data_IF_162281132323
#
_entry.id   IF_162281132323
#
_cell.length_a   1.000
_cell.length_b   1.000
_cell.length_c   1.000
_cell.angle_alpha   90.00
_cell.angle_beta   90.00
_cell.angle_gamma   90.00
#
_symmetry.space_group_name_H-M   'P 1'
#
loop_
_entity.id
_entity.type
_entity.pdbx_description
1 polymer ?
#
# COMPACT_ATOMS: atom_id res chain seq x y z
N UNK A 1 -10.19 15.52 -7.91
CA UNK A 1 -9.89 14.15 -7.29
C UNK A 1 -10.91 14.22 -5.97
N UNK A 2 -10.40 14.99 -5.58
CA UNK A 2 -11.08 14.94 -4.02
C UNK A 2 -13.07 15.36 -4.00
N UNK A 3 -13.23 16.25 -4.61
CA UNK A 3 -14.81 16.64 -4.90
C UNK A 3 -15.43 15.66 -5.28
N UNK A 4 -14.86 14.86 -6.60
CA UNK A 4 -15.54 13.66 -6.96
C UNK A 4 -15.85 12.82 -5.76
N UNK A 5 -14.61 12.36 -5.23
CA UNK A 5 -14.67 11.22 -4.18
C UNK A 5 -15.52 11.41 -3.09
N UNK A 6 -16.04 13.36 -2.62
CA UNK A 6 -16.67 13.79 -2.14
C UNK A 6 -18.32 13.34 -2.53
N UNK A 7 -18.37 13.87 -3.65
CA UNK A 7 -19.63 13.82 -4.62
C UNK A 7 -20.34 12.14 -4.81
N UNK A 8 -19.21 11.08 -4.83
CA UNK A 8 -19.39 10.09 -4.50
C UNK A 8 -19.87 9.54 -3.04
N UNK A 9 -19.04 9.85 -2.07
CA UNK A 9 -19.38 9.50 -0.81
C UNK A 9 -20.96 9.97 -0.62
N UNK A 10 -21.33 11.19 -1.23
CA UNK A 10 -22.24 12.19 -0.45
C UNK A 10 -23.35 11.22 -1.71
N UNK A 11 -22.98 10.59 -2.96
CA UNK A 11 -24.35 10.48 -3.83
C UNK A 11 -24.47 8.81 -2.58
N UNK A 12 -23.79 7.64 -2.07
CA UNK A 12 -23.98 6.64 -1.73
C UNK A 12 -24.47 6.89 -0.46
N UNK A 13 -24.32 8.11 0.70
CA UNK A 13 -25.02 7.98 1.65
C UNK A 13 -26.47 8.33 1.38
N UNK A 14 -26.79 9.29 0.09
CA UNK A 14 -28.19 9.77 -0.22
C UNK A 14 -29.05 8.41 -0.76
N UNK A 15 -27.70 7.61 -1.40
CA UNK A 15 -28.65 5.98 -1.49
C UNK A 15 -29.03 5.06 -0.40
N UNK A 16 -27.71 5.81 0.45
CA UNK A 16 -28.20 5.31 2.01
C UNK A 16 -29.44 5.28 2.57
N UNK A 17 -29.81 6.43 2.29
CA UNK A 17 -30.97 7.35 2.89
C UNK A 17 -32.32 7.21 2.18
N UNK A 18 -32.65 6.63 0.86
CA UNK A 18 -33.28 6.24 -0.18
C UNK A 18 -33.61 5.12 0.35
N UNK A 19 -32.85 4.22 0.10
CA UNK A 19 -33.25 2.58 0.61
C UNK A 19 -34.54 2.68 1.74
N UNK A 20 -34.83 3.76 2.67
CA UNK A 20 -35.10 3.57 4.10
C UNK A 20 -36.81 4.37 3.51
N UNK A 21 -37.16 4.31 2.30
CA UNK A 21 -38.09 5.01 1.69
C UNK A 21 -38.70 4.07 0.70
N UNK A 22 -38.10 3.54 -0.20
CA UNK A 22 -38.65 2.20 -0.93
C UNK A 22 -38.94 0.87 -0.20
N UNK A 23 -40.21 0.92 0.77
CA UNK A 23 -40.90 -0.32 1.88
C UNK A 23 -41.85 -0.41 1.77
N UNK A 24 -43.22 0.41 1.17
CA UNK A 24 -44.04 0.28 1.49
C UNK A 24 -45.13 -0.20 0.33
N UNK A 25 -45.42 -1.59 0.03
CA UNK A 25 -46.19 -2.17 -0.31
C UNK A 25 -46.92 -3.43 -0.34
N UNK A 26 -46.62 -4.05 0.94
CA UNK A 26 -47.18 -4.99 1.31
C UNK A 26 -48.64 -5.43 2.43
N UNK A 27 -49.33 -6.22 2.16
CA UNK A 27 -50.40 -6.43 3.52
C UNK A 27 -50.08 -7.03 4.79
N UNK A 28 -50.05 -6.81 5.56
CA UNK A 28 -49.72 -6.62 7.54
C UNK A 28 -48.96 -8.06 7.61
N UNK A 29 -47.72 -8.15 7.71
CA UNK A 29 -47.21 -9.42 8.15
C UNK A 29 -45.83 -8.61 9.25
N UNK A 30 -46.55 -8.15 10.62
CA UNK A 30 -45.96 -8.09 11.52
C UNK A 30 -44.44 -7.28 10.91
N UNK A 31 -44.74 -5.45 11.01
CA UNK A 31 -43.67 -5.11 10.76
C UNK A 31 -43.27 -4.54 11.61
N UNK A 32 -41.60 -4.78 12.04
CA UNK A 32 -40.78 -5.01 13.68
C UNK A 32 -40.84 -3.31 13.81
N UNK A 33 -40.84 -2.00 12.89
CA UNK A 33 -40.84 -0.82 13.44
C UNK A 33 -41.99 -0.33 14.08
N UNK A 34 -43.51 -1.09 13.85
CA UNK A 34 -44.54 -1.42 14.89
C UNK A 34 -44.31 -1.56 15.83
N UNK A 35 -43.87 -2.66 16.15
CA UNK A 35 -43.60 -3.47 17.40
C UNK A 35 -42.50 -2.41 18.13
N UNK A 36 -41.35 -1.93 17.44
CA UNK A 36 -40.61 -0.96 18.62
C UNK A 36 -41.43 0.50 18.61
N UNK A 37 -42.06 0.88 17.23
CA UNK A 37 -43.15 2.22 18.06
C UNK A 37 -44.16 1.83 19.20
N UNK A 38 -44.81 0.76 19.17
CA UNK A 38 -45.43 0.25 20.40
C UNK A 38 -45.28 0.12 21.89
N UNK A 39 -43.50 -0.03 21.78
CA UNK A 39 -42.52 -0.53 22.79
C UNK A 39 -42.17 1.28 23.43
N UNK A 40 -42.23 1.97 22.30
CA UNK A 40 -41.60 3.59 22.75
C UNK A 40 -42.92 4.23 23.18
N UNK A 41 -44.26 3.47 22.75
CA UNK A 41 -45.58 4.21 23.74
C UNK A 41 -45.11 3.30 24.38
N UNK A 42 -45.58 2.68 24.94
CA UNK A 42 -45.25 1.65 26.48
C UNK A 42 -44.30 2.56 27.32
N UNK A 43 -43.21 2.94 26.99
CA UNK A 43 -41.94 3.63 27.35
C UNK A 43 -42.46 4.95 28.55
N UNK A 44 -43.02 5.17 27.15
CA UNK A 44 -43.60 6.82 27.66
C UNK A 44 -44.86 6.98 28.50
N UNK A 45 -46.03 5.71 28.31
CA UNK A 45 -46.81 5.33 29.21
C UNK A 45 -46.11 4.96 30.70
N UNK A 46 -45.30 3.86 30.70
CA UNK A 46 -44.13 3.50 32.15
C UNK A 46 -44.07 4.31 32.90
N UNK A 47 -43.45 5.43 31.90
CA UNK A 47 -42.36 6.77 32.72
C UNK A 47 -43.37 7.94 33.43
N UNK A 48 -44.77 7.58 32.91
CA UNK A 48 -45.78 8.76 33.85
C UNK A 48 -46.66 7.70 34.82
N UNK A 49 -46.42 6.54 34.60
CA UNK A 49 -47.30 5.59 35.90
C UNK A 49 -46.67 5.95 37.35
N UNK A 50 -47.77 6.26 38.24
CA UNK A 50 -47.49 6.73 39.33
C UNK A 50 -47.27 4.90 40.59
N UNK A 51 -48.00 4.04 40.02
CA UNK A 51 -48.28 2.87 40.66
C UNK A 51 -46.91 1.96 39.85
N UNK A 52 -45.65 1.30 41.32
CA UNK A 52 -45.12 0.66 40.77
C UNK A 52 -45.28 -1.14 40.29
N UNK A 53 -46.41 -1.36 40.51
CA UNK A 53 -46.60 -2.91 40.07
C UNK A 53 -47.08 -2.58 38.48
N UNK A 54 -47.96 -1.38 37.98
CA UNK A 54 -48.13 -1.22 36.75
C UNK A 54 -46.77 -0.94 36.33
N UNK A 55 -46.53 -0.17 36.73
CA UNK A 55 -44.58 0.39 36.05
C UNK A 55 -43.95 -1.42 35.33
N UNK A 56 -43.59 -1.85 36.54
CA UNK A 56 -42.80 -3.64 36.12
C UNK A 56 -43.67 -4.19 34.79
N UNK A 57 -44.75 -4.05 35.09
CA UNK A 57 -45.59 -4.91 34.24
C UNK A 57 -45.53 -4.74 32.54
N UNK A 58 -45.24 -3.23 32.30
CA UNK A 58 -45.24 -2.31 31.29
C UNK A 58 -43.93 -2.79 31.05
N UNK A 59 -42.31 -2.42 31.93
CA UNK A 59 -41.26 -2.66 31.55
C UNK A 59 -41.18 -4.41 31.03
N UNK A 60 -41.82 -5.28 31.86
CA UNK A 60 -42.05 -6.43 30.73
C UNK A 60 -42.30 -6.95 29.52
N UNK A 61 -43.51 -6.09 29.25
CA UNK A 61 -43.63 -5.70 28.09
C UNK A 61 -42.94 -5.05 27.08
N UNK A 62 -42.45 -3.72 27.31
CA UNK A 62 -41.23 -3.45 26.52
C UNK A 62 -40.60 -4.47 26.20
N UNK A 63 -39.66 -5.02 27.26
CA UNK A 63 -38.79 -5.63 27.01
C UNK A 63 -39.05 -7.23 25.89
N UNK A 64 -40.43 -7.34 26.26
CA UNK A 64 -40.87 -8.38 24.96
C UNK A 64 -40.88 -8.00 23.59
N UNK A 65 -41.37 -6.65 24.02
CA UNK A 65 -41.75 -6.16 21.92
C UNK A 65 -40.43 -5.66 21.86
N UNK A 66 -39.57 -5.42 21.89
CA UNK A 66 -37.73 -4.98 21.52
C UNK A 66 -37.44 -6.34 21.65
N UNK A 67 -37.61 -7.49 22.06
CA UNK A 67 -37.01 -8.72 21.81
C UNK A 67 -37.57 -9.48 20.35
N UNK A 68 -39.02 -9.75 20.51
CA UNK A 68 -40.20 -9.77 19.12
C UNK A 68 -39.40 -9.17 17.72
N UNK A 69 -39.28 -7.67 18.49
CA UNK A 69 -38.87 -6.74 16.97
C UNK A 69 -37.75 -7.16 16.71
N UNK A 70 -36.91 -7.34 17.35
CA UNK A 70 -34.74 -7.73 16.75
C UNK A 70 -35.29 -9.55 16.62
N UNK A 71 -35.64 -10.16 17.14
CA UNK A 71 -35.95 -11.49 16.67
C UNK A 71 -37.13 -11.60 14.80
N UNK A 72 -37.66 -10.30 14.50
CA UNK A 72 -38.43 -10.12 13.14
C UNK A 72 -37.92 -9.45 12.61
N UNK A 73 -36.78 -8.46 12.95
CA UNK A 73 -35.60 -8.01 12.36
C UNK A 73 -34.38 -9.12 11.93
N UNK A 74 -34.30 -9.89 12.81
CA UNK A 74 -33.10 -11.17 11.93
C UNK A 74 -33.82 -11.89 11.41
N UNK A 75 -34.88 -12.64 11.18
CA UNK A 75 -35.61 -13.49 10.46
C UNK A 75 -35.88 -12.71 9.10
N UNK A 76 -36.44 -11.63 9.22
CA UNK A 76 -36.39 -10.45 7.74
C UNK A 76 -35.04 -10.65 7.45
N UNK A 77 -33.79 -10.33 7.85
CA UNK A 77 -32.47 -10.16 7.01
C UNK A 77 -32.16 -10.95 7.01
N UNK A 78 -32.26 -12.75 7.45
CA UNK A 78 -32.17 -13.67 7.01
C UNK A 78 -32.80 -13.96 5.82
N UNK A 79 -33.98 -13.78 5.29
CA UNK A 79 -34.10 -13.79 4.32
C UNK A 79 -34.13 -13.21 2.99
N UNK A 80 -33.70 -11.65 3.14
CA UNK A 80 -33.54 -11.29 2.49
C UNK A 80 -31.80 -12.01 2.09
N UNK A 81 -31.01 -11.97 3.09
CA UNK A 81 -29.83 -12.61 2.64
C UNK A 81 -30.19 -14.50 1.66
N UNK A 82 -30.72 -14.82 2.30
CA UNK A 82 -30.87 -15.78 1.30
C UNK A 82 -31.63 -16.04 0.28
N UNK A 83 -32.07 -14.93 -0.61
CA UNK A 83 -31.81 -14.72 -1.90
C UNK A 83 -30.55 -14.56 -2.40
N UNK A 84 -29.67 -15.31 -2.11
CA UNK A 84 -28.51 -14.72 -3.01
C UNK A 84 -28.96 -15.29 -4.93
N UNK A 85 -27.83 -14.16 -5.73
CA UNK A 85 -27.99 -14.24 -6.72
C UNK A 85 -27.74 -15.61 -7.51
N UNK A 86 -28.59 -16.53 -8.21
CA UNK A 86 -28.60 -17.58 -8.66
C UNK A 86 -27.12 -17.76 -10.03
N UNK A 87 -27.31 -16.49 -10.53
CA UNK A 87 -26.45 -16.48 -12.12
C UNK A 87 -25.34 -15.98 -11.74
N UNK A 88 -24.20 -15.32 -12.87
CA UNK A 88 -22.73 -14.47 -12.30
C UNK A 88 -23.08 -13.69 -11.70
N UNK A 89 -22.18 -13.06 -10.95
CA UNK A 89 -22.00 -12.24 -9.79
C UNK A 89 -20.80 -11.49 -10.26
N UNK A 90 -21.13 -9.50 -10.69
CA UNK A 90 -20.20 -9.26 -10.09
C UNK A 90 -20.41 -8.22 -9.04
N UNK A 91 -18.69 -8.15 -8.43
CA UNK A 91 -19.15 -7.37 -7.44
C UNK A 91 -17.45 -6.38 -7.54
N UNK A 92 -17.92 -5.14 -6.44
CA UNK A 92 -17.47 -3.86 -6.98
C UNK A 92 -17.30 -3.62 -5.63
N UNK A 93 -15.43 -3.55 -4.98
CA UNK A 93 -15.58 -2.95 -3.61
C UNK A 93 -14.66 -1.89 -3.20
N UNK A 94 -15.02 -0.79 -2.77
CA UNK A 94 -14.03 0.08 -2.39
C UNK A 94 -13.64 0.10 -1.03
N UNK A 95 -12.49 -0.31 -1.06
CA UNK A 95 -11.55 -0.02 0.49
C UNK A 95 -11.33 1.32 1.07
N UNK A 96 -11.18 1.74 2.16
CA UNK A 96 -10.35 2.89 3.08
C UNK A 96 -9.66 1.87 3.59
N UNK A 97 -8.21 1.90 3.17
CA UNK A 97 -7.49 1.33 3.87
C UNK A 97 -6.22 2.29 4.81
N UNK A 98 -6.27 1.77 6.14
CA UNK A 98 -5.48 3.02 6.88
C UNK A 98 -4.14 2.27 6.73
N UNK A 99 -2.92 2.65 5.88
CA UNK A 99 -1.71 1.99 5.97
C UNK A 99 -0.49 2.43 6.06
N UNK A 100 0.12 1.97 6.06
CA UNK A 100 1.67 2.84 6.84
C UNK A 100 2.87 1.97 5.56
N UNK A 101 3.67 2.67 4.75
CA UNK A 101 4.14 2.36 3.68
C UNK A 101 6.20 2.27 3.73
N UNK A 102 7.03 1.76 4.00
CA UNK A 102 8.40 1.46 4.09
C UNK A 102 8.58 1.81 2.42
N UNK A 103 9.11 2.25 2.00
CA UNK A 103 9.55 2.80 0.38
C UNK A 103 10.87 1.77 0.15
N UNK A 104 10.93 1.04 -0.94
CA UNK A 104 12.00 0.57 -1.12
C UNK A 104 13.22 1.43 -2.09
N UNK A 105 12.60 2.74 -2.24
CA UNK A 105 13.82 4.08 -2.48
C UNK A 105 14.31 4.81 -1.20
N UNK A 106 13.94 4.62 0.17
CA UNK A 106 14.16 5.27 0.76
C UNK A 106 15.39 4.20 1.57
N UNK A 107 14.78 2.41 1.71
CA UNK A 107 15.85 1.90 1.60
C UNK A 107 16.63 2.06 1.11
N UNK A 108 17.20 1.96 -0.28
CA UNK A 108 18.01 2.42 -1.34
C UNK A 108 19.09 3.74 -0.66
N UNK A 109 18.41 4.72 -0.39
CA UNK A 109 18.99 5.89 0.19
C UNK A 109 20.05 5.50 1.49
N UNK A 110 19.35 4.67 2.20
CA UNK A 110 20.12 4.30 3.70
C UNK A 110 21.09 3.47 3.36
N UNK A 111 20.76 2.75 2.00
CA UNK A 111 21.94 1.45 2.05
C UNK A 111 23.62 3.23 1.57
N UNK A 112 22.99 3.72 0.18
CA UNK A 112 24.20 4.29 0.27
C UNK A 112 25.31 5.56 0.88
N UNK A 113 24.08 6.14 1.90
CA UNK A 113 24.25 6.67 3.23
C UNK A 113 25.70 5.54 3.73
N UNK A 114 24.62 4.73 4.72
CA UNK A 114 25.59 3.77 4.99
C UNK A 114 27.47 3.34 4.29
N UNK A 115 27.16 3.05 3.13
CA UNK A 115 28.65 3.06 2.44
C UNK A 115 28.95 3.89 2.45
N UNK A 116 28.44 5.43 2.26
CA UNK A 116 29.52 6.71 2.21
C UNK A 116 30.02 6.58 3.66
N UNK A 117 29.18 6.47 4.37
CA UNK A 117 29.86 6.77 6.34
C UNK A 117 30.97 5.54 6.10
N UNK A 118 30.52 4.33 6.02
CA UNK A 118 31.96 3.60 5.85
C UNK A 118 32.70 3.98 5.34
N UNK A 119 32.76 4.24 3.89
CA UNK A 119 34.06 5.01 3.10
C UNK A 119 34.55 5.91 3.90
N UNK A 120 33.65 6.63 4.52
CA UNK A 120 34.18 7.63 5.24
C UNK A 120 35.14 7.31 6.54
N UNK A 121 34.72 6.80 7.32
CA UNK A 121 35.60 6.05 8.03
C UNK A 121 36.83 5.30 7.91
N UNK A 122 36.89 4.52 6.93
CA UNK A 122 38.01 3.53 6.60
C UNK A 122 38.58 4.51 6.18
N UNK A 123 38.39 5.74 5.04
CA UNK A 123 39.24 6.91 4.74
C UNK A 123 39.54 7.31 5.18
N UNK A 124 38.55 7.84 6.91
CA UNK A 124 39.57 8.94 7.76
C UNK A 124 40.84 8.16 8.51
N UNK A 125 41.18 6.72 8.58
CA UNK A 125 41.95 6.22 8.69
C UNK A 125 43.36 6.51 8.02
N UNK A 126 42.85 6.78 6.58
CA UNK A 126 43.40 6.62 5.56
C UNK A 126 44.30 8.30 5.54
N UNK A 127 42.90 9.06 5.65
CA UNK A 127 42.81 10.56 5.22
C UNK A 127 44.41 11.65 6.33
N UNK A 128 44.97 10.67 6.80
CA UNK A 128 46.25 11.77 7.27
C UNK A 128 47.19 10.92 6.26
N UNK A 129 47.08 9.95 5.74
CA UNK A 129 47.78 9.74 4.38
C UNK A 129 47.37 10.51 3.29
N UNK A 130 46.70 10.45 3.08
CA UNK A 130 45.84 11.07 1.50
C UNK A 130 46.18 12.86 1.35
N UNK A 131 45.49 13.13 2.65
CA UNK A 131 46.24 14.99 2.21
C UNK A 131 47.50 15.08 2.63
N UNK A 132 48.41 14.25 2.78
CA UNK A 132 49.83 14.11 2.80
C UNK A 132 50.25 13.80 1.19
N UNK A 133 49.37 12.65 0.83
CA UNK A 133 50.00 12.55 -0.95
C UNK A 133 48.88 13.70 -2.02
N UNK A 134 48.25 14.11 -1.49
CA UNK A 134 47.49 15.26 -2.68
C UNK A 134 48.28 16.20 -2.34
N UNK A 135 49.04 16.82 -1.29
CA UNK A 135 49.93 17.89 -1.23
C UNK A 135 51.47 17.67 -2.51
N UNK A 136 51.35 16.70 -2.72
CA UNK A 136 52.41 16.05 -3.87
C UNK A 136 51.88 16.40 -5.29
N UNK A 137 50.78 16.76 -5.41
CA UNK A 137 50.31 16.84 -6.69
C UNK A 137 49.81 15.79 -7.66
N UNK A 138 48.90 15.45 -7.75
CA UNK A 138 48.14 15.21 -8.91
C UNK A 138 46.41 14.69 -9.28
N UNK A 139 45.97 14.58 -7.49
CA UNK A 139 44.65 14.34 -7.34
C UNK A 139 43.97 15.22 -6.15
N UNK A 140 42.79 15.80 -7.27
CA UNK A 140 42.49 17.00 -6.38
C UNK A 140 41.38 16.46 -5.29
N UNK A 141 41.45 16.70 -4.14
CA UNK A 141 40.71 16.02 -2.89
C UNK A 141 39.79 16.70 -2.96
N UNK A 142 38.92 17.02 -3.55
CA UNK A 142 37.24 17.50 -3.72
C UNK A 142 36.68 16.78 -4.83
N UNK A 143 37.46 16.08 -5.12
CA UNK A 143 36.66 14.73 -6.26
C UNK A 143 36.03 13.84 -4.88
N UNK A 144 36.32 14.12 -3.97
CA UNK A 144 35.98 13.23 -2.08
C UNK A 144 35.00 14.54 -1.66
N UNK A 145 33.54 14.74 -2.16
CA UNK A 145 32.63 15.24 -1.19
C UNK A 145 32.34 14.44 0.22
N UNK A 146 32.81 14.65 1.12
CA UNK A 146 32.75 13.84 2.62
C UNK A 146 31.50 13.98 3.41
N UNK A 147 30.65 14.41 2.37
CA UNK A 147 29.35 14.54 3.25
C UNK A 147 28.55 13.34 3.71
N UNK A 148 28.54 13.04 4.91
CA UNK A 148 27.89 11.62 5.24
C UNK A 148 25.95 12.46 6.08
N UNK A 149 25.03 11.54 4.95
CA UNK A 149 23.84 11.99 5.02
C UNK A 149 23.03 11.22 5.92
N UNK A 150 22.79 11.13 6.84
CA UNK A 150 21.83 10.50 7.93
C UNK A 150 20.40 10.54 7.55
N UNK A 151 19.08 9.73 7.17
CA UNK A 151 18.21 9.56 6.98
C UNK A 151 17.58 8.80 8.00
N UNK A 152 16.57 9.61 9.22
CA UNK A 152 15.97 9.52 9.87
C UNK A 152 14.32 8.85 9.23
N UNK A 153 14.28 7.79 10.36
CA UNK A 153 12.74 7.03 9.80
C UNK A 153 11.43 7.76 9.27
N UNK A 154 11.21 7.65 8.21
CA UNK A 154 9.82 8.52 7.45
C UNK A 154 9.08 8.42 8.80
N UNK A 155 8.64 10.28 9.38
CA UNK A 155 7.45 10.25 10.09
C UNK A 155 6.69 10.96 8.96
N UNK A 156 5.32 10.03 9.66
CA UNK A 156 3.98 9.90 8.66
C UNK A 156 3.73 9.38 7.09
N UNK A 157 4.78 8.00 7.33
CA UNK A 157 4.52 7.17 6.66
C UNK A 157 3.32 6.58 6.39
N UNK A 158 2.10 6.89 7.67
CA UNK A 158 1.03 6.46 7.26
C UNK A 158 0.05 7.50 6.53
N UNK A 159 -0.95 6.99 5.81
CA UNK A 159 -1.67 7.75 5.42
C UNK A 159 -2.95 6.51 4.36
N UNK A 160 -4.37 7.29 4.88
CA UNK A 160 -5.56 6.79 4.23
C UNK A 160 -5.35 6.10 2.55
N UNK A 161 -5.04 5.12 2.05
CA UNK A 161 -5.46 4.53 0.59
C UNK A 161 -6.73 3.81 0.46
N UNK A 162 -7.07 4.19 -1.25
CA UNK A 162 -8.17 3.80 -1.51
C UNK A 162 -8.38 3.12 -2.38
N UNK A 163 -7.69 1.36 -2.19
CA UNK A 163 -7.64 0.46 -3.58
C UNK A 163 -9.49 0.25 -3.74
N UNK A 164 -9.47 -0.38 -5.51
CA UNK A 164 -10.70 -0.82 -5.75
C UNK A 164 -10.11 -2.49 -6.07
N UNK A 165 -11.64 -3.11 -5.51
CA UNK A 165 -11.16 -4.39 -6.17
C UNK A 165 -12.63 -4.84 -6.96
N UNK A 166 -12.55 -5.45 -8.06
CA UNK A 166 -13.48 -6.32 -8.92
C UNK A 166 -13.13 -8.00 -8.68
N UNK A 167 -14.28 -8.41 -8.69
CA UNK A 167 -14.88 -9.45 -8.55
C UNK A 167 -15.75 -10.10 -9.60
N UNK A 168 -15.33 -10.88 -10.52
CA UNK A 168 -16.41 -11.26 -11.18
C UNK A 168 -16.92 -12.71 -10.98
N UNK A 169 -17.54 -13.99 -11.06
CA UNK A 169 -17.92 -15.20 -10.44
C UNK A 169 -18.49 -15.69 -11.26
N UNK A 170 -18.72 -16.67 -12.13
CA UNK A 170 -19.16 -17.83 -12.86
C UNK A 170 -20.62 -17.73 -12.08
N UNK A 171 -21.05 -18.30 -12.67
CA UNK A 171 -22.87 -19.17 -12.33
C UNK A 171 -22.88 -20.19 -11.28
N UNK A 172 -21.62 -20.80 -12.20
CA UNK A 172 -20.83 -22.26 -10.99
C UNK A 172 -20.64 -21.60 -9.84
N UNK A 173 -20.00 -20.35 -9.65
CA UNK A 173 -19.21 -19.92 -8.44
C UNK A 173 -17.78 -20.27 -8.82
N UNK A 174 -17.29 -21.84 -9.71
CA UNK A 174 -16.18 -22.24 -9.54
C UNK A 174 -14.94 -21.61 -10.13
N UNK A 175 -15.32 -20.63 -11.05
CA UNK A 175 -14.45 -19.90 -11.80
C UNK A 175 -15.05 -18.55 -11.78
N UNK A 176 -13.68 -17.61 -11.74
CA UNK A 176 -14.21 -15.96 -11.58
C UNK A 176 -12.38 -15.32 -11.93
N UNK A 177 -12.58 -14.13 -11.71
CA UNK A 177 -11.82 -13.46 -12.52
C UNK A 177 -11.81 -12.27 -11.09
N UNK A 178 -10.57 -11.67 -10.30
CA UNK A 178 -10.60 -10.67 -10.08
C UNK A 178 -9.38 -9.89 -10.49
N UNK A 179 -9.70 -8.58 -9.92
CA UNK A 179 -9.07 -7.66 -10.68
C UNK A 179 -8.85 -6.45 -9.21
N UNK A 180 -7.26 -5.83 -8.74
CA UNK A 180 -7.30 -4.74 -7.96
C UNK A 180 -7.06 -4.08 -8.33
N UNK A 181 -6.73 -2.43 -8.20
CA UNK A 181 -5.88 -1.20 -8.43
C UNK A 181 -5.88 -0.45 -7.50
N UNK A 182 -4.82 -0.12 -7.49
CA UNK A 182 -4.30 1.07 -6.22
C UNK A 182 -3.71 2.18 -6.94
N UNK A 183 -3.89 3.49 -6.62
CA UNK A 183 -2.85 4.51 -6.84
C UNK A 183 -2.35 5.34 -5.59
N UNK A 184 -1.10 4.99 -4.70
CA UNK A 184 -1.31 5.78 -3.50
C UNK A 184 -0.28 6.45 -3.58
N UNK A 185 -0.23 7.60 -2.96
CA UNK A 185 0.55 8.92 -3.02
C UNK A 185 0.96 9.18 -1.37
N UNK A 186 2.04 9.34 -0.79
CA UNK A 186 2.49 10.09 0.35
C UNK A 186 3.58 11.13 0.28
N UNK A 187 3.77 11.74 1.60
CA UNK A 187 4.64 12.73 1.33
C UNK A 187 5.16 12.32 2.68
N UNK A 188 6.22 11.77 2.87
CA UNK A 188 6.79 11.42 4.40
C UNK A 188 7.71 12.34 4.67
N UNK A 189 7.71 13.05 5.45
CA UNK A 189 9.28 13.69 6.12
C UNK A 189 10.02 12.85 6.72
N UNK A 190 11.53 12.95 6.46
CA UNK A 190 12.74 12.77 6.94
C UNK A 190 13.43 13.54 7.32
N UNK A 191 14.68 13.71 8.52
CA UNK A 191 15.27 14.76 8.60
C UNK A 191 17.04 13.86 7.89
N UNK A 192 17.52 14.65 7.04
CA UNK A 192 19.35 14.44 6.90
C UNK A 192 20.29 15.38 8.27
N UNK A 193 21.39 14.85 8.32
CA UNK A 193 22.59 15.66 9.02
C UNK A 193 23.14 15.62 7.87
N UNK A 194 23.96 16.28 7.82
CA UNK A 194 25.06 16.65 6.66
C UNK A 194 26.08 16.80 7.53
N UNK A 195 26.98 15.61 7.40
CA UNK A 195 28.64 16.10 8.10
C UNK A 195 29.33 16.65 7.16
N UNK A 196 29.83 17.63 7.14
CA UNK A 196 31.20 18.27 6.67
C UNK A 196 32.34 18.80 7.11
N UNK A 197 33.25 17.59 7.70
CA UNK A 197 34.32 17.70 8.19
C UNK A 197 35.17 18.48 7.37
N UNK A 198 35.12 19.76 8.03
CA UNK A 198 36.33 20.73 7.58
C UNK A 198 37.13 20.99 9.34
N UNK A 199 38.33 21.24 9.25
CA UNK A 199 38.88 21.78 10.43
C UNK A 199 38.97 23.22 10.77
N UNK A 200 37.97 23.36 11.42
CA UNK A 200 36.94 24.71 12.27
C UNK A 200 35.43 24.97 11.36
N UNK A 201 34.37 24.00 10.69
CA UNK A 201 33.72 23.86 10.65
C UNK A 201 32.81 23.03 11.41
N UNK A 202 32.17 22.88 12.62
CA UNK A 202 31.32 22.33 13.21
C UNK A 202 29.37 22.68 12.84
N UNK A 203 29.55 23.57 11.89
CA UNK A 203 28.06 23.67 11.52
C UNK A 203 27.83 22.39 11.04
N UNK A 204 26.85 21.66 11.57
CA UNK A 204 26.45 20.49 10.96
C UNK A 204 24.84 21.16 10.48
N UNK A 205 24.74 20.93 9.14
CA UNK A 205 23.47 21.55 8.24
C UNK A 205 22.11 20.28 8.42
N UNK A 206 20.89 20.73 9.06
CA UNK A 206 20.17 19.90 9.55
C UNK A 206 19.28 20.57 8.13
N UNK A 207 18.93 19.84 7.40
CA UNK A 207 17.85 19.04 6.22
C UNK A 207 17.12 19.13 6.58
N UNK A 208 15.57 19.14 6.11
CA UNK A 208 14.58 18.50 6.28
C UNK A 208 14.07 18.05 4.88
N UNK A 209 13.93 16.86 4.49
CA UNK A 209 13.19 16.61 2.80
C UNK A 209 11.91 15.92 3.10
N UNK A 210 11.14 16.50 1.85
CA UNK A 210 9.61 16.40 1.97
C UNK A 210 9.52 15.50 0.47
N UNK A 211 10.47 14.37 0.40
CA UNK A 211 10.18 13.21 -0.61
C UNK A 211 8.34 13.28 -1.29
N UNK A 212 8.33 13.32 -2.32
CA UNK A 212 7.29 12.96 -3.05
C UNK A 212 7.37 11.45 -3.05
N UNK A 213 6.30 10.04 -2.64
CA UNK A 213 6.55 9.05 -3.08
C UNK A 213 5.10 8.47 -3.57
N UNK A 214 4.81 7.78 -4.55
CA UNK A 214 4.14 7.46 -5.07
C UNK A 214 4.25 5.70 -5.66
N UNK A 215 3.21 4.92 -5.15
CA UNK A 215 3.16 4.29 -5.24
C UNK A 215 1.51 3.17 -6.62
N UNK A 216 1.54 2.55 -7.42
CA UNK A 216 0.62 1.63 -8.46
C UNK A 216 0.92 0.88 -8.23
N UNK A 217 -0.20 0.16 -7.64
CA UNK A 217 -0.22 -1.69 -7.58
C UNK A 217 -1.77 -1.93 -8.41
N UNK A 218 -1.37 -2.81 -9.50
CA UNK A 218 -2.78 -3.40 -10.48
C UNK A 218 -2.23 -4.72 -10.44
N UNK A 219 -3.18 -5.80 -9.84
CA UNK A 219 -3.05 -7.20 -10.03
C UNK A 219 -5.03 -7.42 -10.63
N UNK A 220 -4.39 -8.65 -11.83
CA UNK A 220 -5.40 -9.33 -12.75
C UNK A 220 -5.46 -11.25 -12.26
N UNK A 221 -6.06 -11.82 -11.21
CA UNK A 221 -5.97 -13.24 -11.19
C UNK A 221 -6.86 -13.96 -11.50
N UNK A 222 -7.26 -15.00 -12.39
CA UNK A 222 -7.66 -15.80 -12.85
C UNK A 222 -7.60 -17.00 -11.41
N UNK A 223 -9.47 -17.02 -10.99
CA UNK A 223 -9.62 -18.08 -9.50
C UNK A 223 -10.71 -19.71 -10.09
N UNK A 224 -10.13 -20.37 -9.28
CA UNK A 224 -10.42 -21.89 -9.26
C UNK A 224 -11.01 -21.80 -8.09
N UNK A 225 -12.06 -21.93 -7.83
CA UNK A 225 -12.32 -22.65 -6.39
C UNK A 225 -12.91 -23.91 -6.60
N UNK A 226 -12.60 -24.47 -5.53
CA UNK A 226 -13.56 -26.24 -4.86
C UNK A 226 -14.32 -25.57 -3.70
N UNK A 227 -15.29 -26.13 -3.52
CA UNK A 227 -16.11 -26.03 -2.96
C UNK A 227 -15.99 -27.48 -1.64
N UNK A 228 -15.71 -27.25 -0.67
CA UNK A 228 -15.59 -28.11 0.28
C UNK A 228 -17.03 -28.42 0.74
N UNK A 229 -17.19 -29.39 1.23
CA UNK A 229 -18.52 -29.99 1.87
C UNK A 229 -19.36 -29.50 3.04
N UNK A 230 -18.02 -28.23 3.45
CA UNK A 230 -18.73 -27.52 4.71
C UNK A 230 -19.48 -26.38 3.90
N UNK A 231 -19.42 -25.83 2.76
CA UNK A 231 -19.77 -24.95 1.98
C UNK A 231 -18.39 -23.86 1.99
N UNK A 232 -17.05 -24.16 2.44
CA UNK A 232 -15.79 -23.31 1.97
C UNK A 232 -15.40 -23.20 0.58
N UNK A 233 -15.12 -22.40 0.28
CA UNK A 233 -14.81 -22.14 -0.98
C UNK A 233 -13.17 -22.09 -0.70
N UNK A 234 -12.09 -23.05 -1.44
CA UNK A 234 -11.34 -22.69 -1.26
C UNK A 234 -10.66 -22.57 -2.70
N UNK A 235 -9.11 -22.43 -3.19
CA UNK A 235 -8.43 -22.51 -4.27
C UNK A 235 -7.26 -21.49 -4.58
N UNK A 236 -6.30 -22.53 -5.48
CA UNK A 236 -5.21 -21.55 -6.30
C UNK A 236 -6.14 -20.05 -6.98
N UNK A 237 -5.28 -19.26 -7.06
CA UNK A 237 -5.25 -18.45 -8.37
C UNK A 237 -3.92 -18.12 -9.17
N UNK A 238 -3.84 -17.80 -10.25
CA UNK A 238 -3.26 -17.33 -11.65
C UNK A 238 -3.55 -16.13 -11.88
N UNK A 239 -2.25 -15.14 -12.11
CA UNK A 239 -2.15 -13.46 -12.71
C UNK A 239 -1.14 -13.17 -12.92
N UNK A 240 -1.67 -11.93 -13.45
CA UNK A 240 -0.54 -11.13 -13.54
C UNK A 240 -0.27 -9.86 -12.55
N UNK A 241 0.97 -9.25 -12.13
CA UNK A 241 0.74 -7.85 -11.51
C UNK A 241 1.48 -6.79 -12.04
N UNK A 242 1.17 -5.79 -11.90
CA UNK A 242 2.21 -4.55 -12.66
C UNK A 242 2.36 -3.70 -11.10
N UNK A 243 3.66 -3.60 -10.94
CA UNK A 243 3.97 -2.61 -9.56
C UNK A 243 4.95 -1.25 -10.18
N UNK A 244 4.80 -0.13 -9.71
CA UNK A 244 4.86 0.76 -9.91
C UNK A 244 5.25 2.14 -9.05
N UNK A 245 6.52 1.68 -9.10
CA UNK A 245 7.08 2.79 -7.84
C UNK A 245 7.47 3.93 -8.25
N UNK A 246 7.43 5.30 -7.22
CA UNK A 246 7.59 6.76 -7.86
C UNK A 246 8.57 7.18 -6.87
N UNK A 247 9.25 7.91 -6.62
CA UNK A 247 9.68 8.75 -5.44
C UNK A 247 10.52 9.84 -6.34
N UNK A 248 10.20 11.22 -5.77
CA UNK A 248 10.84 12.26 -6.25
C UNK A 248 11.21 12.93 -4.63
N UNK A 249 12.55 13.48 -4.65
CA UNK A 249 13.02 14.33 -3.38
C UNK A 249 13.79 15.68 -4.27
N UNK A 250 13.57 16.76 -3.23
CA UNK A 250 14.39 18.14 -3.29
C UNK A 250 15.34 17.95 -2.07
N UNK A 251 16.88 18.05 -2.38
CA UNK A 251 17.22 18.59 -0.93
C UNK A 251 19.27 18.50 -1.74
N UNK A 252 19.40 18.08 -0.11
CA UNK A 252 21.26 17.25 -0.82
C UNK A 252 20.86 16.32 -1.40
N UNK A 253 21.94 15.46 -1.91
CA UNK A 253 21.56 14.58 -3.11
C UNK A 253 22.95 13.76 -2.03
N UNK A 254 22.65 12.64 -2.18
CA UNK A 254 23.30 11.03 -1.66
C UNK A 254 24.59 11.00 -2.49
N UNK A 255 25.21 10.81 -2.95
CA UNK A 255 26.76 10.48 -3.62
C UNK A 255 27.32 11.85 -3.59
N UNK A 256 27.13 12.87 -2.93
CA UNK A 256 28.08 14.17 -2.62
C UNK A 256 27.89 14.90 -3.89
N UNK A 257 26.77 14.94 -4.70
CA UNK A 257 25.92 15.56 -5.77
C UNK A 257 25.55 16.75 -5.42
N UNK A 258 25.32 17.47 -4.60
CA UNK A 258 24.93 18.77 -3.78
C UNK A 258 23.80 18.76 -3.92
N UNK A 259 23.85 20.17 -3.69
CA UNK A 259 21.96 20.59 -3.75
C UNK A 259 21.00 20.45 -5.01
N UNK A 260 20.08 19.75 -5.27
CA UNK A 260 19.48 19.53 -5.98
C UNK A 260 18.33 18.70 -6.07
N UNK A 261 17.63 17.81 -7.20
CA UNK A 261 16.78 16.90 -7.35
C UNK A 261 16.66 15.75 -7.74
N UNK A 262 16.75 14.71 -7.03
CA UNK A 262 16.49 13.08 -7.26
C UNK A 262 15.03 13.02 -7.97
N UNK A 263 14.86 12.01 -8.87
CA UNK A 263 13.86 11.09 -9.15
C UNK A 263 14.31 9.63 -9.19
N UNK A 264 13.46 8.62 -8.86
CA UNK A 264 13.78 7.35 -9.31
C UNK A 264 12.14 6.94 -9.33
N UNK A 265 12.16 6.15 -10.59
CA UNK A 265 11.14 5.74 -11.41
C UNK A 265 11.68 4.26 -11.04
N UNK A 266 10.69 3.00 -11.09
CA UNK A 266 10.82 1.80 -10.83
C UNK A 266 9.59 0.89 -11.11
N UNK A 267 9.47 0.54 -12.49
CA UNK A 267 8.31 -0.25 -12.75
C UNK A 267 8.49 -1.66 -12.97
N UNK A 268 7.43 -2.17 -13.32
CA UNK A 268 7.89 -3.69 -13.04
C UNK A 268 6.21 -4.41 -13.72
N UNK A 269 6.00 -5.15 -14.56
CA UNK A 269 5.24 -6.41 -14.34
C UNK A 269 5.77 -7.99 -14.35
N UNK A 270 4.71 -8.95 -14.11
CA UNK A 270 4.87 -10.28 -13.97
C UNK A 270 3.86 -11.08 -13.50
N UNK A 271 4.06 -12.37 -13.15
CA UNK A 271 3.27 -13.58 -12.84
C UNK A 271 3.24 -13.30 -11.35
N UNK A 272 1.70 -13.62 -10.97
CA UNK A 272 1.45 -14.17 -9.71
C UNK A 272 0.46 -15.37 -9.87
N UNK A 273 0.98 -15.67 -8.49
CA UNK A 273 0.27 -17.36 -8.35
C UNK A 273 -0.20 -17.01 -6.82
N UNK A 274 -1.47 -17.77 -6.70
CA UNK A 274 -1.92 -17.15 -5.25
C UNK A 274 -2.81 -18.48 -4.78
N UNK A 275 -3.70 -18.27 -3.36
CA UNK A 275 -4.40 -19.09 -3.20
C UNK A 275 -5.96 -18.20 -2.47
N UNK A 276 -7.19 -18.48 -2.20
CA UNK A 276 -7.90 -17.77 -2.08
C UNK A 276 -8.65 -18.65 -0.76
N UNK A 277 -9.00 -18.07 0.21
CA UNK A 277 -10.39 -19.06 1.40
C UNK A 277 -11.41 -18.38 1.58
N UNK A 278 -12.68 -18.74 1.37
CA UNK A 278 -13.68 -17.83 1.04
C UNK A 278 -15.02 -18.67 2.12
N UNK A 279 -15.14 -18.41 3.26
CA UNK A 279 -15.86 -19.70 4.49
C UNK A 279 -16.61 -18.39 4.66
N UNK A 280 -18.51 -18.76 4.74
CA UNK A 280 -19.29 -18.59 5.27
C UNK A 280 -19.74 -19.05 6.55
N UNK A 281 -19.43 -18.04 7.38
CA UNK A 281 -19.31 -18.36 8.96
C UNK A 281 -20.74 -19.06 9.45
N UNK A 282 -21.94 -17.83 8.66
CA UNK A 282 -23.10 -17.60 9.12
C UNK A 282 -23.63 -16.93 8.20
N UNK A 283 -25.22 -16.54 8.20
CA UNK A 283 -26.09 -15.81 7.02
C UNK A 283 -25.37 -14.45 6.83
N UNK A 284 -24.86 -13.78 8.33
CA UNK A 284 -24.82 -12.27 8.07
C UNK A 284 -22.72 -12.21 7.89
N UNK A 285 -22.42 -13.26 8.36
CA UNK A 285 -20.45 -13.39 8.35
C UNK A 285 -20.03 -14.40 7.03
N UNK A 286 -19.15 -13.65 6.56
CA UNK A 286 -17.99 -14.02 5.91
C UNK A 286 -16.94 -14.01 6.10
N UNK A 287 -15.60 -14.84 6.01
CA UNK A 287 -14.30 -15.16 6.37
C UNK A 287 -13.84 -14.69 5.17
N UNK A 288 -12.63 -14.22 4.64
CA UNK A 288 -12.18 -14.48 3.93
C UNK A 288 -10.64 -14.22 3.67
N UNK A 289 -9.54 -15.17 2.96
CA UNK A 289 -7.84 -15.07 3.36
C UNK A 289 -7.46 -15.31 1.93
N UNK A 290 -6.50 -14.56 1.64
CA UNK A 290 -6.07 -14.30 0.64
C UNK A 290 -4.44 -14.59 0.47
N UNK A 291 -3.58 -15.56 -0.48
CA UNK A 291 -1.92 -15.31 -0.11
C UNK A 291 -1.50 -15.18 -1.53
N UNK A 292 -0.83 -13.89 -1.85
CA UNK A 292 -0.35 -14.14 -3.17
C UNK A 292 1.04 -13.88 -3.42
N UNK A 293 1.84 -14.71 -4.12
CA UNK A 293 3.37 -14.66 -4.47
C UNK A 293 3.54 -14.02 -5.70
N UNK A 294 4.29 -13.10 -6.01
CA UNK A 294 4.27 -12.49 -6.85
C UNK A 294 6.39 -12.27 -7.27
N UNK A 295 6.62 -12.52 -8.69
CA UNK A 295 7.51 -11.84 -9.24
C UNK A 295 7.26 -10.77 -10.46
N UNK A 296 7.95 -9.33 -10.44
CA UNK A 296 8.11 -8.69 -11.11
C UNK A 296 9.37 -8.28 -11.95
N UNK A 297 9.47 -8.31 -12.74
CA UNK A 297 10.76 -7.34 -14.01
C UNK A 297 10.46 -5.99 -14.48
N UNK A 298 10.90 -5.21 -14.31
CA UNK A 298 10.75 -3.92 -15.34
C UNK A 298 11.76 -2.97 -15.40
N UNK A 299 11.92 -1.86 -15.96
CA UNK A 299 12.72 -0.76 -15.83
C UNK A 299 12.65 0.29 -14.80
N UNK A 300 14.05 0.44 -14.44
CA UNK A 300 14.80 1.37 -13.13
C UNK A 300 15.48 2.44 -13.63
N UNK A 301 14.74 3.64 -13.64
CA UNK A 301 15.35 4.90 -13.99
C UNK A 301 15.25 5.63 -12.38
N UNK A 302 17.16 6.09 -12.48
CA UNK A 302 16.88 7.42 -11.78
C UNK A 302 17.59 8.38 -12.31
N UNK A 303 17.23 9.33 -12.37
CA UNK A 303 17.62 10.67 -12.91
C UNK A 303 17.83 12.20 -11.56
N UNK A 304 19.24 12.94 -11.65
CA UNK A 304 19.50 13.44 -10.69
C UNK A 304 19.86 14.74 -11.25
N UNK A 305 19.65 15.85 -10.47
CA UNK A 305 20.27 17.41 -11.18
C UNK A 305 20.26 18.35 -9.82
N UNK A 306 21.74 18.19 -9.88
CA UNK A 306 22.44 18.89 -8.70
C UNK A 306 23.40 19.95 -9.07
N UNK A 307 23.26 20.89 -8.05
CA UNK A 307 24.42 21.65 -8.50
C UNK A 307 25.37 21.75 -7.34
N UNK A 308 26.26 22.42 -7.77
CA UNK A 308 28.21 21.96 -7.20
C UNK A 308 28.23 23.13 -7.25
N UNK A 309 29.15 23.27 -6.06
CA UNK A 309 30.20 24.93 -6.05
C UNK A 309 31.70 24.38 -6.56
N UNK A 310 31.78 24.70 -7.41
CA UNK A 310 33.40 24.43 -7.80
C UNK A 310 34.59 25.73 -7.70
N UNK A 311 35.42 26.34 -6.88
CA UNK A 311 36.27 27.59 -6.74
C UNK A 311 35.16 28.71 -7.07
N UNK A 312 33.99 28.75 -6.20
CA UNK A 312 33.08 29.59 -6.15
C UNK A 312 32.27 29.84 -7.36
N UNK A 313 32.77 28.93 -8.52
CA UNK A 313 31.32 28.69 -9.62
C UNK A 313 30.32 27.86 -9.53
N UNK A 314 29.00 28.35 -9.61
CA UNK A 314 27.86 26.84 -9.62
C UNK A 314 28.33 26.20 -10.84
N UNK A 315 28.33 24.88 -11.11
CA UNK A 315 28.20 23.88 -11.95
C UNK A 315 26.73 23.34 -11.95
N UNK A 316 26.12 22.70 -12.82
CA UNK A 316 24.95 22.09 -12.87
C UNK A 316 25.54 20.25 -13.18
N UNK A 317 25.38 19.62 -12.30
CA UNK A 317 25.19 18.17 -12.88
C UNK A 317 24.13 17.63 -12.83
N UNK A 318 23.51 17.54 -14.12
CA UNK A 318 22.51 16.52 -14.57
C UNK A 318 23.19 14.67 -15.01
N UNK A 319 22.27 14.01 -14.62
CA UNK A 319 22.75 12.63 -14.57
C UNK A 319 21.64 12.08 -14.56
N UNK A 320 21.56 10.90 -15.49
CA UNK A 320 20.66 10.02 -16.02
C UNK A 320 20.91 8.88 -16.22
N UNK A 321 20.55 7.68 -16.03
CA UNK A 321 20.34 6.57 -15.92
C UNK A 321 19.71 5.73 -16.94
N UNK A 322 18.93 6.30 -18.31
CA UNK A 322 18.19 6.50 -19.09
C UNK A 322 18.52 7.48 -20.33
N UNK A 323 19.45 6.73 -21.33
CA UNK A 323 19.60 7.04 -22.77
C UNK A 323 21.14 7.08 -23.01
N UNK A 324 21.31 5.94 -24.47
CA UNK A 324 22.16 5.39 -25.24
C UNK A 324 22.95 4.17 -25.09
N UNK A 325 23.42 3.67 -23.68
CA UNK A 325 24.15 2.58 -23.53
C UNK A 325 23.60 1.24 -23.17
N UNK A 326 22.10 1.47 -22.30
CA UNK A 326 21.24 0.15 -21.99
C UNK A 326 20.36 0.47 -20.65
N UNK A 327 19.64 0.07 -20.56
CA UNK A 327 18.85 0.22 -19.56
C UNK A 327 18.94 -0.32 -18.19
N UNK A 328 18.91 -0.12 -17.17
CA UNK A 328 18.73 -0.45 -16.07
C UNK A 328 17.61 -1.63 -15.36
N UNK A 329 17.46 -2.76 -15.11
CA UNK A 329 16.35 -3.63 -14.46
C UNK A 329 16.18 -3.37 -13.25
N UNK A 330 14.81 -3.32 -12.65
CA UNK A 330 14.29 -4.07 -11.19
C UNK A 330 13.57 -4.86 -11.25
N UNK A 331 14.38 -6.12 -10.35
CA UNK A 331 13.87 -7.30 -10.05
C UNK A 331 13.01 -6.92 -8.94
N UNK A 332 11.62 -8.05 -8.67
CA UNK A 332 11.17 -7.54 -7.69
C UNK A 332 10.50 -8.93 -7.49
N UNK A 333 10.92 -10.00 -5.84
CA UNK A 333 9.89 -10.96 -5.84
C UNK A 333 8.94 -10.19 -4.23
N UNK A 334 8.08 -10.83 -4.33
CA UNK A 334 7.18 -10.90 -2.89
C UNK A 334 6.14 -11.48 -2.64
N UNK A 335 5.46 -11.17 -1.49
CA UNK A 335 4.14 -11.79 -0.96
C UNK A 335 3.37 -10.80 -0.81
N UNK A 336 2.22 -11.17 -0.70
CA UNK A 336 0.42 -10.23 -0.31
C UNK A 336 -0.50 -11.39 0.59
N UNK A 337 -0.57 -10.61 1.69
CA UNK A 337 -1.55 -11.92 2.63
C UNK A 337 -2.72 -10.70 2.60
N UNK A 338 -4.19 -11.25 2.51
CA UNK A 338 -5.37 -9.97 3.01
C UNK A 338 -5.87 -11.65 3.53
N UNK A 339 -6.62 -10.93 4.67
CA UNK A 339 -7.39 -11.36 5.25
C UNK A 339 -8.46 -10.67 5.82
N UNK A 340 -10.12 -10.74 6.44
CA UNK A 340 -11.04 -10.40 6.64
C UNK A 340 -12.55 -10.71 7.18
N UNK A 341 -13.32 -9.89 7.71
CA UNK A 341 -14.65 -10.09 8.00
C UNK A 341 -15.30 -9.45 7.43
N UNK A 342 -16.35 -10.16 6.50
CA UNK A 342 -17.48 -9.39 5.99
C UNK A 342 -18.87 -9.93 6.77
N UNK A 343 -19.33 -8.96 7.11
CA UNK A 343 -20.99 -8.40 7.17
C UNK A 343 -21.50 -8.25 6.04
N UNK A 344 -22.78 -9.12 6.08
CA UNK A 344 -24.19 -9.01 4.77
C UNK A 344 -24.86 -8.00 5.11
N UNK A 345 -25.17 -6.92 5.19
CA UNK A 345 -25.98 -5.93 5.46
C UNK A 345 -27.39 -6.26 4.04
N UNK A 346 -27.31 -7.02 3.26
CA UNK A 346 -28.64 -7.29 2.04
C UNK A 346 -27.24 -8.38 1.50
N UNK A 347 -28.43 -9.19 0.32
CA UNK A 347 -27.62 -9.92 -0.54
C UNK A 347 -26.90 -9.76 -1.44
N UNK A 348 -26.58 -8.23 -1.44
CA UNK A 348 -26.31 -6.73 -2.85
C UNK A 348 -25.25 -6.07 -2.12
N UNK A 349 -25.19 -6.00 -0.93
CA UNK A 349 -24.14 -4.79 -0.47
C UNK A 349 -23.99 -5.62 1.30
N UNK A 350 -22.08 -5.47 1.11
CA UNK A 350 -21.49 -6.05 1.81
C UNK A 350 -20.20 -5.29 2.75
N UNK A 351 -20.72 -5.22 4.32
CA UNK A 351 -19.76 -4.45 4.93
C UNK A 351 -18.32 -5.52 4.95
N UNK A 352 -17.02 -4.68 4.93
CA UNK A 352 -15.80 -6.03 5.44
C UNK A 352 -14.67 -4.80 6.17
N UNK A 353 -14.57 -5.56 7.10
CA UNK A 353 -13.53 -5.13 7.62
C UNK A 353 -12.28 -6.25 7.83
N UNK A 354 -10.44 -5.72 7.10
CA UNK A 354 -9.81 -6.45 7.10
C UNK A 354 -8.45 -6.15 6.99
N UNK A 355 -7.48 -6.52 7.05
CA UNK A 355 -6.03 -6.48 7.40
C UNK A 355 -5.11 -7.04 6.19
N UNK A 356 -4.43 -6.39 5.71
CA UNK A 356 -3.88 -6.50 4.28
C UNK A 356 -1.97 -6.25 4.77
N UNK A 357 -1.33 -6.68 4.14
CA UNK A 357 0.09 -6.90 4.23
C UNK A 357 0.84 -7.37 2.71
N UNK A 358 2.02 -6.62 2.68
CA UNK A 358 2.74 -6.94 1.24
C UNK A 358 4.17 -6.72 1.92
N UNK A 359 4.87 -7.38 1.38
CA UNK A 359 6.65 -7.73 1.51
C UNK A 359 6.77 -7.63 0.06
N UNK A 360 7.63 -6.56 -0.35
CA UNK A 360 8.26 -7.17 -1.57
C UNK A 360 9.44 -7.03 -1.51
N UNK A 361 11.17 -7.77 -1.87
CA UNK A 361 12.18 -7.41 -2.12
C UNK A 361 12.86 -7.17 -3.58
N UNK A 362 13.41 -5.97 -3.54
CA UNK A 362 13.98 -5.24 -4.94
C UNK A 362 14.98 -5.80 -4.90
N UNK A 363 15.75 -5.79 -6.00
CA UNK A 363 17.56 -5.80 -6.53
C UNK A 363 17.30 -5.04 -8.18
N UNK A 364 18.30 -4.05 -8.05
CA UNK A 364 18.22 -3.47 -9.52
C UNK A 364 19.65 -3.97 -10.05
N UNK A 365 19.60 -4.43 -11.37
CA UNK A 365 21.07 -5.08 -12.41
C UNK A 365 20.70 -4.27 -13.36
N UNK A 366 22.49 -4.09 -14.10
CA UNK A 366 22.77 -3.33 -15.10
C UNK A 366 22.51 -4.06 -16.44
N UNK A 367 22.73 -3.76 -17.62
CA UNK A 367 22.63 -4.75 -18.76
C UNK A 367 22.79 -5.43 -19.08
N UNK A 368 21.57 -6.54 -19.14
CA UNK A 368 21.49 -8.03 -19.71
C UNK A 368 20.43 -8.39 -19.88
N UNK A 369 19.71 -8.35 -21.15
CA UNK A 369 18.53 -8.22 -20.84
C UNK A 369 18.29 -10.10 -21.04
N UNK A 370 18.66 -10.91 -20.23
CA UNK A 370 18.06 -12.41 -19.82
C UNK A 370 17.09 -12.80 -19.46
N UNK A 371 15.92 -13.32 -20.53
CA UNK A 371 14.84 -13.64 -19.90
C UNK A 371 14.75 -14.78 -18.60
N UNK A 372 15.99 -15.56 -18.59
CA UNK A 372 16.10 -16.36 -17.51
C UNK A 372 16.32 -15.34 -16.32
N UNK A 373 16.75 -14.38 -16.32
CA UNK A 373 16.67 -13.59 -14.95
C UNK A 373 15.26 -13.34 -13.78
N UNK A 374 14.17 -13.92 -14.26
CA UNK A 374 13.16 -14.39 -14.09
C UNK A 374 13.09 -15.56 -12.90
N UNK A 375 14.45 -16.63 -13.13
CA UNK A 375 14.56 -17.92 -12.29
C UNK A 375 16.27 -17.48 -11.86
N UNK A 376 15.89 -18.69 -11.02
CA UNK A 376 17.15 -18.05 -9.40
C UNK A 376 18.60 -18.60 -10.72
N UNK A 377 19.75 -17.52 -10.25
CA UNK A 377 20.87 -17.65 -10.12
C UNK A 377 21.91 -17.85 -11.61
N UNK A 378 21.62 -16.77 -12.50
CA UNK A 378 22.65 -16.45 -13.34
C UNK A 378 23.11 -14.99 -12.62
N UNK A 379 23.67 -14.85 -12.08
CA UNK A 379 25.09 -13.70 -11.79
C UNK A 379 25.89 -13.44 -12.75
N UNK A 380 25.08 -13.11 -13.78
CA UNK A 380 26.35 -12.54 -15.20
C UNK A 380 26.70 -11.13 -14.08
N UNK A 381 27.98 -10.86 -13.64
CA UNK A 381 28.20 -9.37 -13.79
C UNK A 381 27.74 -8.24 -14.55
N UNK A 382 26.59 -7.56 -14.53
CA UNK A 382 25.97 -6.53 -15.40
C UNK A 382 26.22 -5.58 -14.61
N UNK A 383 27.49 -4.51 -15.16
CA UNK A 383 27.75 -3.13 -14.90
C UNK A 383 26.59 -2.34 -14.52
N UNK A 384 25.80 -1.70 -13.75
CA UNK A 384 25.05 -1.09 -13.99
C UNK A 384 25.76 0.34 -14.67
N UNK A 385 24.41 1.06 -15.39
CA UNK A 385 24.52 2.12 -16.29
C UNK A 385 24.82 3.07 -15.44
N UNK A 386 25.31 3.61 -14.66
CA UNK A 386 25.56 4.95 -13.81
C UNK A 386 27.01 5.68 -14.77
N UNK A 387 26.04 6.40 -15.06
CA UNK A 387 27.17 7.81 -15.85
C UNK A 387 27.09 8.69 -14.50
N UNK A 388 28.59 8.21 -13.82
CA UNK A 388 29.23 9.06 -13.18
C UNK A 388 30.62 8.63 -12.30
N UNK A 389 30.98 9.44 -12.19
CA UNK A 389 32.48 9.58 -11.26
C UNK A 389 32.70 8.45 -10.73
N UNK A 390 34.00 7.98 -10.21
CA UNK A 390 35.03 7.14 -9.88
C UNK A 390 34.41 6.65 -8.58
N UNK A 391 34.36 7.50 -7.67
CA UNK A 391 33.95 7.47 -6.21
C UNK A 391 32.17 6.96 -6.49
N UNK A 392 31.25 7.60 -7.17
CA UNK A 392 30.36 7.32 -6.92
C UNK A 392 29.78 6.26 -7.56
N UNK A 393 30.74 5.24 -8.52
CA UNK A 393 31.03 3.85 -8.66
C UNK A 393 31.24 2.92 -7.62
N UNK A 394 32.09 3.26 -6.61
CA UNK A 394 32.15 2.67 -5.24
C UNK A 394 31.10 2.26 -3.93
N UNK A 395 30.54 3.74 -3.77
CA UNK A 395 29.38 3.67 -2.92
C UNK A 395 28.23 3.83 -3.30
N UNK A 396 27.56 3.64 -4.76
CA UNK A 396 26.33 4.11 -5.28
C UNK A 396 25.98 2.42 -5.87
N UNK A 397 26.62 2.30 -6.52
CA UNK A 397 26.50 0.64 -6.98
C UNK A 397 26.49 -0.75 -6.09
N UNK A 398 27.44 -0.27 -5.28
CA UNK A 398 26.86 -1.68 -4.65
C UNK A 398 25.44 -1.60 -3.47
N UNK A 399 25.04 -0.54 -3.11
CA UNK A 399 23.88 0.14 -2.71
C UNK A 399 22.46 -0.11 -3.41
N UNK A 400 22.64 0.24 -4.80
CA UNK A 400 21.77 -0.27 -5.72
C UNK A 400 21.83 -1.56 -6.15
N UNK A 401 22.82 -2.24 -5.71
CA UNK A 401 22.37 -3.60 -6.03
C UNK A 401 22.08 -4.54 -4.78
N UNK A 402 22.23 -3.62 -3.54
CA UNK A 402 21.77 -3.85 -2.03
C UNK A 402 20.45 -5.14 -2.37
N UNK A 403 19.95 -5.96 -2.27
CA UNK A 403 18.74 -6.04 -1.97
C UNK A 403 17.99 -5.46 -0.80
N UNK A 404 16.68 -4.13 -1.61
CA UNK A 404 15.82 -3.75 -0.60
C UNK A 404 14.68 -4.37 0.12
N UNK A 405 13.97 -3.96 1.24
CA UNK A 405 12.77 -4.65 1.85
C UNK A 405 11.63 -3.35 1.41
N UNK A 406 10.73 -3.60 0.81
CA UNK A 406 9.66 -2.27 0.45
C UNK A 406 8.72 -3.17 1.28
N UNK A 407 7.81 -2.52 2.57
CA UNK A 407 6.68 -3.14 3.38
C UNK A 407 5.92 -2.12 3.36
N UNK A 408 4.37 -2.55 2.96
CA UNK A 408 3.49 -1.84 2.87
C UNK A 408 1.90 -2.89 3.50
N UNK A 409 1.29 -2.43 4.98
CA UNK A 409 0.77 -2.65 5.75
C UNK A 409 -0.44 -2.02 5.78
N UNK A 410 -1.78 -2.81 6.04
CA UNK A 410 -2.83 -1.50 7.14
C UNK A 410 -4.49 -2.35 7.30
N UNK A 411 -5.04 -1.73 8.30
CA UNK A 411 -6.12 -2.31 8.13
C UNK A 411 -7.15 -1.35 6.94
N UNK A 412 -8.41 -2.40 6.79
CA UNK A 412 -9.22 -1.77 5.82
C UNK A 412 -10.58 -1.43 6.15
N UNK A 413 -11.39 -0.94 6.16
CA UNK A 413 -13.05 -0.49 5.98
C UNK A 413 -13.08 -0.97 4.32
N UNK A 414 -14.04 -2.16 4.10
CA UNK A 414 -14.43 -2.19 2.69
C UNK A 414 -16.15 -2.08 2.44
N UNK A 415 -16.68 -1.42 1.78
CA UNK A 415 -17.92 -1.46 1.33
C UNK A 415 -18.20 -1.75 -0.24
N UNK A 416 -18.50 -2.71 -0.05
CA UNK A 416 -18.78 -3.73 -1.58
C UNK A 416 -20.25 -4.10 -2.18
N UNK A 417 -20.96 -3.64 -3.05
CA UNK A 417 -21.93 -4.02 -3.94
C UNK A 417 -21.56 -5.20 -4.76
N UNK A 418 -22.81 -5.89 -4.98
CA UNK A 418 -23.17 -7.30 -5.45
C UNK A 418 -24.11 -7.23 -6.66
N UNK A 419 -23.34 -7.05 -8.00
CA UNK A 419 -24.90 -7.52 -9.21
C UNK A 419 -25.27 -8.21 -9.61
#
# INVERSE_FOLDING_TARGET
>A
MEKQIEKLLITILFFLIQTNVMGQNNPPRFDPDILEKEANELEIKAGKAQDPVTRQRMIFEIQKKRKEASELRDKLHEQEISKTPKGATFEIAILLNQTSWIPESLARRQNVSTNETNTFLYTNGLYQNINAITGNGTYDPHIINNTGSFYSNPQGNTKTAYPIRLLFLTESKKYGVEATFLDFRIRPSYSSVNVNPTLGNLNQTYNLYGPQLRRTDIQLNFLYFFETGSGTRIGPSLGIRNLDTYSKEYGNLPGGLGFGTMEEKAGGLGPQIGFRIVKKLNNFFQFHASADYFRTLGKYHLKTNGTTIYNGTQNFLVMETSGSTGENLVKRRGYQIDAGLSFFRTNWLKFTFGFQYTEMRSFVTGYNYDINLLFPDVISSTVLNTITKTVDLTTTRPALQKEVIDTYYGFYLGVSITL
#
